data_IF_919790257477
#
_entry.id   IF_919790257477
#
_cell.length_a   1.000
_cell.length_b   1.000
_cell.length_c   1.000
_cell.angle_alpha   90.00
_cell.angle_beta   90.00
_cell.angle_gamma   90.00
#
_symmetry.space_group_name_H-M   'P 1'
#
loop_
_entity.id
_entity.type
_entity.pdbx_description
1 polymer ?
#
# COMPACT_ATOMS: atom_id res chain seq x y z
N UNK A 1 15.25 12.81 3.72
CA UNK A 1 14.53 12.01 4.70
C UNK A 1 12.99 11.90 4.56
N UNK A 2 12.55 13.48 5.30
CA UNK A 2 11.42 13.45 5.09
C UNK A 2 10.42 13.82 4.41
N UNK A 3 11.05 14.72 3.65
CA UNK A 3 10.09 14.93 1.90
C UNK A 3 9.51 13.92 1.14
N UNK A 4 10.63 13.01 1.44
CA UNK A 4 10.59 11.64 0.75
C UNK A 4 9.36 10.88 1.39
N UNK A 5 9.31 10.83 2.12
CA UNK A 5 8.07 10.01 3.23
C UNK A 5 7.01 10.66 3.25
N UNK A 6 6.86 12.29 3.25
CA UNK A 6 5.55 12.77 2.87
C UNK A 6 5.15 13.00 1.63
N UNK A 7 5.66 12.91 0.61
CA UNK A 7 5.88 12.80 -1.17
C UNK A 7 5.30 11.02 -1.15
N UNK A 8 5.90 10.11 -0.79
CA UNK A 8 5.14 8.59 -0.78
C UNK A 8 3.68 8.60 -0.23
N UNK A 9 3.47 9.12 1.41
CA UNK A 9 2.21 9.24 1.86
C UNK A 9 1.27 9.69 1.23
N UNK A 10 1.40 10.68 0.43
CA UNK A 10 0.63 11.66 -0.37
C UNK A 10 0.03 11.22 -1.53
N UNK A 11 1.46 10.70 -2.05
CA UNK A 11 1.04 9.82 -3.31
C UNK A 11 -0.03 8.63 -3.37
N UNK A 12 0.12 7.70 -2.14
CA UNK A 12 -0.31 6.64 -1.60
C UNK A 12 -1.45 7.31 -1.36
N UNK A 13 -2.33 8.50 -0.81
CA UNK A 13 -3.59 8.48 -0.29
C UNK A 13 -4.14 8.66 -1.90
N UNK A 14 -3.33 9.51 -2.79
CA UNK A 14 -3.98 10.06 -4.42
C UNK A 14 -4.31 8.57 -5.23
N UNK A 15 -3.03 7.47 -5.16
CA UNK A 15 -3.22 6.18 -5.67
C UNK A 15 -4.53 5.70 -5.24
N UNK A 16 -4.73 5.65 -3.74
CA UNK A 16 -5.90 4.63 -3.12
C UNK A 16 -7.61 5.42 -3.70
N UNK A 17 -7.50 6.69 -3.14
CA UNK A 17 -8.42 7.66 -3.71
C UNK A 17 -9.13 7.25 -5.22
N UNK A 18 -8.11 7.44 -5.83
CA UNK A 18 -8.12 7.24 -7.64
C UNK A 18 -9.19 5.96 -7.98
N UNK A 19 -8.08 4.39 -7.34
CA UNK A 19 -8.55 3.37 -7.44
C UNK A 19 -9.94 2.98 -6.71
N UNK A 20 -10.28 3.85 -5.65
CA UNK A 20 -11.86 3.48 -5.28
C UNK A 20 -12.57 4.57 -6.05
N UNK A 21 -12.60 5.52 -6.12
CA UNK A 21 -13.38 6.53 -6.34
C UNK A 21 -13.86 6.86 -8.27
N UNK A 22 -12.12 6.30 -8.87
CA UNK A 22 -12.46 6.16 -10.43
C UNK A 22 -12.80 4.38 -11.25
N UNK A 23 -11.78 4.06 -10.47
CA UNK A 23 -11.70 2.93 -10.89
C UNK A 23 -12.67 1.50 -10.09
N UNK A 24 -13.66 2.18 -9.03
CA UNK A 24 -14.29 1.41 -8.02
C UNK A 24 -13.76 0.29 -7.90
N UNK A 25 -12.86 0.52 -7.27
CA UNK A 25 -11.96 -1.03 -7.06
C UNK A 25 -12.67 -1.29 -5.76
N UNK A 26 -12.53 -2.53 -4.92
CA UNK A 26 -12.96 -2.74 -3.41
C UNK A 26 -11.75 -2.00 -2.48
N UNK A 27 -12.27 -1.29 -1.59
CA UNK A 27 -11.51 -0.86 -0.51
C UNK A 27 -10.15 -1.11 -0.32
N UNK A 28 -10.47 -3.02 0.31
CA UNK A 28 -8.98 -3.89 0.38
C UNK A 28 -7.64 -3.63 -0.73
N UNK A 29 -8.16 -4.34 -2.19
CA UNK A 29 -7.52 -4.50 -2.93
C UNK A 29 -7.05 -2.94 -3.36
N UNK A 30 -7.77 -2.03 -3.20
CA UNK A 30 -6.97 -0.34 -3.32
C UNK A 30 -6.13 -0.11 -2.71
N UNK A 31 -6.11 -0.57 -1.34
CA UNK A 31 -5.38 -0.52 -0.06
C UNK A 31 -4.10 -1.55 -0.02
N UNK A 32 -3.81 -2.34 -0.72
CA UNK A 32 -2.91 -3.42 -1.17
C UNK A 32 -1.70 -2.56 -2.34
N UNK A 33 -2.60 -1.86 -3.25
CA UNK A 33 -2.07 -1.50 -3.97
C UNK A 33 -1.41 -0.21 -3.78
N UNK A 34 -1.86 0.21 -3.27
CA UNK A 34 -1.42 1.67 -2.59
C UNK A 34 -0.26 1.54 -1.21
N UNK A 35 -0.38 0.77 -0.54
CA UNK A 35 0.98 0.19 0.03
C UNK A 35 1.60 -0.32 -0.56
N UNK A 36 1.48 -1.11 -1.83
CA UNK A 36 3.07 -0.96 -2.37
C UNK A 36 3.99 -0.20 -3.03
N UNK A 37 2.65 0.85 -3.12
CA UNK A 37 2.69 1.87 -4.17
C UNK A 37 4.13 3.11 -2.97
N UNK A 38 3.42 2.95 -1.98
CA UNK A 38 4.14 3.82 -0.73
C UNK A 38 5.19 3.30 -0.73
N UNK A 39 5.32 1.82 -0.43
CA UNK A 39 5.87 1.10 0.11
C UNK A 39 7.71 1.27 -0.54
N UNK A 40 7.59 1.22 -2.10
CA UNK A 40 8.36 0.96 -3.15
C UNK A 40 9.04 2.84 -3.38
N UNK A 41 7.78 3.71 -3.25
CA UNK A 41 8.17 5.21 -3.42
C UNK A 41 9.28 5.45 -2.40
N UNK A 42 9.19 4.87 -0.83
CA UNK A 42 9.95 5.10 0.07
C UNK A 42 11.17 4.84 0.17
N UNK A 43 10.90 3.76 -0.68
CA UNK A 43 12.86 2.98 -0.75
C UNK A 43 12.52 1.98 -0.07
N UNK A 44 12.02 1.30 0.60
CA UNK A 44 11.89 -0.28 1.31
C UNK A 44 12.46 -1.41 -0.06
N UNK A 45 13.07 -2.15 0.34
CA UNK A 45 13.12 -3.36 -0.38
C UNK A 45 11.64 -3.68 -0.76
N UNK A 46 11.42 -4.67 -1.66
CA UNK A 46 10.82 -5.11 -2.59
C UNK A 46 10.48 -6.55 -1.70
N UNK A 47 11.23 -7.45 -0.96
CA UNK A 47 10.99 -8.43 0.18
C UNK A 47 10.29 -7.84 1.49
N UNK A 48 10.74 -6.99 2.07
CA UNK A 48 10.38 -6.34 3.36
C UNK A 48 8.69 -5.87 3.08
N UNK A 49 8.41 -5.29 1.70
CA UNK A 49 7.64 -4.96 1.53
C UNK A 49 5.93 -5.95 1.31
N UNK A 50 6.58 -7.19 0.33
CA UNK A 50 6.07 -8.28 0.96
C UNK A 50 5.90 -9.27 2.05
N UNK A 51 6.62 -9.13 2.63
CA UNK A 51 6.44 -9.65 4.19
C UNK A 51 5.51 -9.40 5.06
N UNK A 52 5.83 -8.08 4.96
CA UNK A 52 4.73 -6.71 5.37
C UNK A 52 3.22 -6.81 4.90
N UNK A 53 3.38 -7.17 3.99
CA UNK A 53 1.97 -7.38 3.33
C UNK A 53 1.66 -8.63 3.67
N UNK A 54 2.33 -9.87 3.32
CA UNK A 54 2.13 -11.00 3.73
C UNK A 54 1.52 -11.01 5.81
N UNK A 55 2.39 -10.78 6.52
CA UNK A 55 1.92 -10.06 7.83
C UNK A 55 0.70 -9.48 8.39
N UNK A 56 0.73 -8.39 7.25
CA UNK A 56 -0.69 -7.94 7.54
C UNK A 56 -2.36 -8.43 6.92
N UNK A 57 -2.19 -9.14 5.67
CA UNK A 57 -2.93 -10.12 5.71
C UNK A 57 -3.56 -11.45 5.86
N UNK A 58 -1.87 -11.92 6.49
CA UNK A 58 -2.00 -12.97 7.14
C UNK A 58 -2.79 -13.18 8.57
N UNK A 59 -2.47 -11.67 9.09
CA UNK A 59 -3.21 -11.54 10.64
C UNK A 59 -4.80 -11.58 10.52
N UNK A 60 -5.43 -11.09 9.19
CA UNK A 60 -6.61 -10.92 9.15
C UNK A 60 -7.17 -11.49 7.81
N UNK A 61 -6.80 -12.75 7.49
CA UNK A 61 -7.03 -13.69 6.23
C UNK A 61 -6.78 -14.97 6.89
N UNK A 62 -5.10 -15.35 7.54
CA UNK A 62 -4.59 -16.42 7.88
C UNK A 62 -5.10 -17.00 9.48
N UNK A 63 -6.29 -18.05 8.73
CA UNK A 63 -6.59 -18.89 9.41
C UNK A 63 -7.80 -19.93 8.56
N UNK A 64 -6.98 -20.45 7.08
CA UNK A 64 -7.13 -22.16 7.15
C UNK A 64 -6.01 -22.46 6.41
#
# INVERSE_FOLDING_TARGET
MDFQLLIAIGLGIAVLLVLILRFKLQAFIALLIASIVVGIVSGLAPSVIMDSIKEGMGSTLGFV
#
